data_IF_353861639804
#
_entry.id   IF_353861639804
#
_cell.length_a   1.000
_cell.length_b   1.000
_cell.length_c   1.000
_cell.angle_alpha   90.00
_cell.angle_beta   90.00
_cell.angle_gamma   90.00
#
_symmetry.space_group_name_H-M   'P 1'
#
loop_
_entity.id
_entity.type
_entity.pdbx_description
1 polymer ?
#
# COMPACT_ATOMS: atom_id res chain seq x y z
N UNK A 1 21.95 36.03 35.53
CA UNK A 1 20.94 35.59 36.06
C UNK A 1 20.15 35.55 34.86
N UNK A 2 20.04 33.87 34.25
CA UNK A 2 20.01 32.62 34.05
C UNK A 2 18.49 32.67 34.38
N UNK A 3 18.05 31.81 32.57
CA UNK A 3 16.57 31.06 33.51
C UNK A 3 16.70 29.64 32.19
N UNK A 4 17.47 28.88 32.25
CA UNK A 4 17.14 28.09 31.36
C UNK A 4 16.33 27.19 31.34
N UNK A 5 15.13 26.93 30.36
CA UNK A 5 13.94 26.44 30.93
C UNK A 5 14.47 25.01 29.58
N UNK A 6 14.25 23.83 30.59
CA UNK A 6 14.38 22.65 29.79
C UNK A 6 13.03 22.26 29.07
N UNK A 7 13.55 21.67 27.87
CA UNK A 7 12.35 20.80 27.00
C UNK A 7 11.78 19.69 27.89
N UNK A 8 10.44 19.42 28.18
CA UNK A 8 9.67 18.63 28.50
C UNK A 8 9.61 17.76 27.65
N UNK A 9 10.01 16.18 28.48
CA UNK A 9 9.39 14.99 27.59
C UNK A 9 8.45 14.64 27.74
N UNK A 10 7.78 14.80 25.87
CA UNK A 10 6.39 14.21 25.85
C UNK A 10 6.60 12.48 26.04
N UNK A 11 6.09 11.57 27.09
CA UNK A 11 5.76 10.32 27.12
C UNK A 11 5.56 9.85 25.75
N UNK A 12 5.70 9.21 25.22
CA UNK A 12 5.23 8.21 24.39
C UNK A 12 5.14 7.05 24.93
N UNK A 13 3.99 6.74 25.72
CA UNK A 13 3.79 4.99 26.06
C UNK A 13 2.37 5.20 26.70
N UNK A 14 1.18 5.29 25.79
CA UNK A 14 -0.22 4.64 26.10
C UNK A 14 -0.98 4.60 24.81
N UNK A 15 -0.60 3.60 24.22
CA UNK A 15 -1.39 2.86 23.14
C UNK A 15 -0.98 0.85 23.03
N UNK A 16 -1.18 0.52 24.16
CA UNK A 16 -0.76 -0.93 24.15
C UNK A 16 -1.36 -1.66 25.51
N UNK A 17 -2.20 -1.01 25.97
CA UNK A 17 -3.70 -1.78 26.70
C UNK A 17 -5.01 -1.12 26.63
N UNK A 18 -5.67 -2.09 26.12
CA UNK A 18 -7.16 -1.93 26.68
C UNK A 18 -7.46 -2.65 25.82
N UNK A 19 -7.69 -4.44 25.93
CA UNK A 19 -9.13 -5.15 25.20
C UNK A 19 -9.27 -6.07 26.53
N UNK A 20 -10.50 -5.67 27.18
CA UNK A 20 -10.89 -6.28 27.79
C UNK A 20 -11.49 -7.93 27.43
N UNK A 21 -11.10 -8.82 27.74
CA UNK A 21 -11.41 -10.50 27.01
C UNK A 21 -13.03 -10.36 27.71
N UNK A 22 -14.31 -10.17 27.43
CA UNK A 22 -15.49 -10.46 27.55
C UNK A 22 -16.10 -11.72 27.83
N UNK A 23 -16.01 -12.50 28.73
CA UNK A 23 -15.88 -13.90 29.10
C UNK A 23 -18.05 -14.34 28.46
N UNK A 24 -17.72 -15.06 27.18
CA UNK A 24 -19.00 -15.57 26.70
C UNK A 24 -19.03 -16.96 27.60
N UNK A 25 -20.63 -16.60 28.26
CA UNK A 25 -21.20 -18.01 28.71
C UNK A 25 -20.80 -19.08 28.16
N UNK A 26 -20.69 -20.30 28.64
CA UNK A 26 -21.01 -21.74 28.80
C UNK A 26 -22.15 -22.08 28.13
N UNK A 27 -23.06 -22.35 27.33
CA UNK A 27 -23.95 -23.34 27.24
C UNK A 27 -23.84 -24.15 27.73
N UNK A 28 -25.24 -25.20 28.53
CA UNK A 28 -24.37 -27.06 28.27
C UNK A 28 -25.25 -27.86 27.56
N UNK A 29 -24.19 -28.99 26.79
CA UNK A 29 -24.67 -29.53 25.81
C UNK A 29 -25.70 -30.62 26.53
N UNK A 30 -26.93 -30.30 25.52
CA UNK A 30 -28.03 -31.94 26.46
C UNK A 30 -26.81 -33.24 25.63
N UNK A 31 -26.82 -34.05 26.63
CA UNK A 31 -26.54 -35.53 26.12
C UNK A 31 -27.37 -35.78 25.59
N UNK A 32 -27.95 -36.46 24.63
CA UNK A 32 -28.90 -37.48 23.82
C UNK A 32 -28.37 -38.98 24.20
N UNK A 33 -29.13 -39.85 24.45
CA UNK A 33 -28.63 -41.29 25.04
C UNK A 33 -28.35 -42.29 23.39
N UNK A 34 -27.11 -42.85 23.79
CA UNK A 34 -26.84 -43.80 22.71
C UNK A 34 -27.55 -44.85 22.53
N UNK A 35 -28.07 -45.17 20.92
CA UNK A 35 -29.08 -46.42 20.94
C UNK A 35 -27.75 -47.32 20.64
N UNK A 36 -27.80 -48.73 21.40
CA UNK A 36 -27.39 -49.74 21.03
C UNK A 36 -28.08 -50.56 19.79
N UNK A 37 -27.07 -50.95 19.24
CA UNK A 37 -27.34 -51.67 18.47
C UNK A 37 -27.89 -53.33 18.81
N UNK A 38 -29.04 -53.34 18.26
CA UNK A 38 -29.52 -54.99 18.44
C UNK A 38 -28.65 -55.86 17.29
N UNK A 39 -29.13 -57.27 17.98
CA UNK A 39 -28.03 -58.56 17.58
C UNK A 39 -28.60 -59.07 16.58
N UNK A 40 -29.63 -58.62 15.73
CA UNK A 40 -30.30 -59.41 14.64
C UNK A 40 -30.03 -58.56 13.17
N UNK A 41 -28.69 -57.86 12.94
CA UNK A 41 -28.20 -57.38 11.74
C UNK A 41 -27.10 -57.74 10.89
N UNK A 42 -26.95 -59.41 11.72
CA UNK A 42 -25.76 -60.01 11.41
C UNK A 42 -26.30 -61.03 10.64
N UNK A 43 -26.58 -61.23 9.20
CA UNK A 43 -26.88 -62.27 8.61
C UNK A 43 -27.43 -62.27 6.98
N UNK A 44 -26.55 -61.75 6.12
CA UNK A 44 -26.53 -61.45 4.73
C UNK A 44 -25.15 -61.52 4.05
N UNK A 45 -24.47 -62.76 4.33
CA UNK A 45 -22.97 -62.74 3.93
C UNK A 45 -23.63 -63.54 2.30
N UNK A 46 -23.55 -62.96 1.13
CA UNK A 46 -22.91 -64.19 0.11
C UNK A 46 -23.21 -63.36 -1.61
N UNK A 47 -22.25 -63.31 -2.57
CA UNK A 47 -22.62 -63.01 -3.91
C UNK A 47 -22.54 -61.56 -4.62
N UNK A 48 -21.56 -61.39 -5.33
CA UNK A 48 -21.29 -60.68 -6.23
C UNK A 48 -20.40 -60.02 -6.51
N UNK A 49 -18.98 -60.27 -6.78
CA UNK A 49 -18.03 -59.50 -7.55
C UNK A 49 -18.68 -58.46 -9.15
N UNK A 50 -18.96 -57.34 -8.33
CA UNK A 50 -18.81 -56.77 -9.16
C UNK A 50 -17.64 -55.65 -9.48
N UNK A 51 -16.92 -55.90 -10.94
CA UNK A 51 -15.72 -55.00 -11.14
C UNK A 51 -16.02 -53.47 -11.51
N UNK A 52 -16.05 -52.76 -10.05
CA UNK A 52 -16.37 -51.28 -10.09
C UNK A 52 -15.53 -50.72 -10.79
N UNK A 53 -15.50 -50.32 -12.33
CA UNK A 53 -14.61 -49.60 -12.87
C UNK A 53 -14.88 -48.12 -12.47
N UNK A 54 -13.69 -47.91 -11.53
CA UNK A 54 -13.60 -46.84 -11.07
C UNK A 54 -13.23 -45.48 -11.97
N UNK A 55 -14.36 -44.77 -12.73
CA UNK A 55 -13.86 -43.88 -13.62
C UNK A 55 -13.61 -42.69 -13.16
N UNK A 56 -12.38 -42.55 -12.80
CA UNK A 56 -11.54 -41.46 -12.53
C UNK A 56 -12.07 -39.91 -12.90
N UNK A 57 -12.95 -39.63 -12.25
CA UNK A 57 -13.74 -38.16 -12.91
C UNK A 57 -12.38 -36.78 -12.69
N UNK A 58 -12.03 -35.79 -14.06
CA UNK A 58 -11.05 -35.32 -13.48
C UNK A 58 -11.17 -34.04 -12.25
N UNK A 59 -10.08 -34.90 -11.55
CA UNK A 59 -10.32 -33.91 -10.81
C UNK A 59 -9.21 -32.82 -11.70
N UNK A 60 -9.79 -31.78 -10.97
CA UNK A 60 -9.99 -30.33 -11.06
C UNK A 60 -8.16 -30.42 -10.14
N UNK A 61 -7.53 -30.74 -10.17
CA UNK A 61 -6.39 -30.40 -9.79
C UNK A 61 -6.47 -28.47 -10.07
N UNK A 62 -7.27 -27.55 -8.93
CA UNK A 62 -6.92 -26.26 -9.16
C UNK A 62 -5.51 -26.20 -9.30
N UNK A 63 -4.99 -25.89 -10.56
CA UNK A 63 -4.17 -25.56 -11.07
C UNK A 63 -3.95 -24.37 -9.89
N UNK A 64 -3.02 -24.44 -8.22
CA UNK A 64 -2.19 -23.46 -7.97
C UNK A 64 -1.70 -22.73 -8.75
N UNK A 65 -2.22 -21.46 -9.11
CA UNK A 65 -0.93 -20.44 -9.87
C UNK A 65 0.12 -20.24 -9.24
N UNK A 66 1.58 -21.24 -9.72
CA UNK A 66 2.28 -21.09 -8.71
C UNK A 66 2.86 -19.45 -8.99
N UNK A 67 2.50 -18.69 -7.21
CA UNK A 67 2.19 -17.39 -6.86
C UNK A 67 3.31 -16.97 -8.04
N UNK A 68 2.42 -15.74 -8.81
CA UNK A 68 3.60 -14.83 -9.52
C UNK A 68 4.51 -14.27 -7.99
N UNK A 69 5.62 -13.99 -8.46
CA UNK A 69 6.47 -13.84 -7.78
C UNK A 69 5.94 -12.49 -7.34
N UNK A 70 5.69 -11.72 -5.86
CA UNK A 70 5.30 -10.75 -5.45
C UNK A 70 6.07 -9.78 -6.05
N UNK A 71 5.83 -8.20 -6.64
CA UNK A 71 6.84 -7.38 -7.24
C UNK A 71 7.14 -6.69 -5.73
N UNK A 72 8.60 -6.41 -5.81
CA UNK A 72 9.81 -6.00 -5.19
C UNK A 72 9.17 -3.87 -5.33
N UNK A 73 9.12 -3.99 -3.82
CA UNK A 73 8.70 -2.54 -3.41
C UNK A 73 9.24 -2.27 -3.05
N UNK A 74 10.04 -0.66 -3.31
CA UNK A 74 11.35 -0.08 -2.51
C UNK A 74 10.51 1.54 -2.39
N UNK A 75 10.90 1.93 -0.90
CA UNK A 75 10.04 3.47 -0.46
C UNK A 75 11.33 3.95 -0.46
N UNK A 76 11.28 5.46 -0.94
CA UNK A 76 12.17 6.64 -1.44
C UNK A 76 11.74 7.23 -0.10
N UNK A 77 12.06 7.30 0.99
CA UNK A 77 11.43 7.96 2.31
C UNK A 77 10.88 7.33 2.97
N UNK A 78 11.06 6.53 3.95
CA UNK A 78 10.21 5.61 5.09
C UNK A 78 9.84 6.51 6.38
N UNK A 79 9.07 7.48 6.09
CA UNK A 79 8.59 8.56 7.17
C UNK A 79 7.46 8.04 7.11
N UNK A 80 6.38 9.01 7.47
CA UNK A 80 4.73 8.57 8.12
C UNK A 80 4.21 7.98 6.97
N UNK A 81 3.90 8.93 5.64
CA UNK A 81 3.51 7.91 4.77
C UNK A 81 3.66 6.82 4.15
N UNK A 82 5.37 6.96 3.77
CA UNK A 82 5.97 5.63 3.18
C UNK A 82 5.95 4.62 4.17
N UNK A 83 5.92 4.87 5.77
CA UNK A 83 5.90 4.03 6.61
C UNK A 83 4.68 3.19 6.31
N UNK A 84 3.63 4.12 6.16
CA UNK A 84 2.37 3.48 6.50
C UNK A 84 1.97 2.69 5.00
N UNK A 85 1.98 3.28 3.66
CA UNK A 85 2.12 2.72 2.19
C UNK A 85 2.68 1.35 2.38
N UNK A 86 4.38 1.24 2.78
CA UNK A 86 4.64 0.24 2.69
C UNK A 86 4.26 -0.88 3.65
N UNK A 87 3.97 -0.62 4.95
CA UNK A 87 2.92 -1.43 5.62
C UNK A 87 2.29 -1.98 4.82
N UNK A 88 0.87 -1.31 4.52
CA UNK A 88 -0.02 -1.88 3.74
C UNK A 88 0.65 -3.03 2.45
N UNK A 89 1.43 -2.39 1.98
CA UNK A 89 1.94 -3.38 0.66
C UNK A 89 2.81 -4.68 1.10
N UNK A 90 3.12 -4.49 2.84
CA UNK A 90 3.89 -5.72 3.05
C UNK A 90 2.88 -6.79 3.48
N UNK A 91 1.56 -6.31 3.90
CA UNK A 91 0.75 -6.99 4.61
C UNK A 91 -0.35 -7.61 3.38
N UNK A 92 -0.30 -6.69 2.25
CA UNK A 92 -0.94 -7.63 0.56
C UNK A 92 0.52 -8.62 0.36
N UNK A 93 1.87 -8.97 0.98
CA UNK A 93 2.39 -10.23 0.73
C UNK A 93 3.47 -8.94 -0.24
N UNK A 94 3.67 -8.54 -0.68
CA UNK A 94 5.26 -7.43 -1.31
C UNK A 94 6.71 -7.55 -0.10
N UNK A 95 7.70 -7.62 -0.77
CA UNK A 95 8.71 -8.01 -0.32
C UNK A 95 8.98 -6.36 -0.28
N UNK A 96 8.99 -5.36 0.61
CA UNK A 96 9.34 -3.63 1.10
C UNK A 96 10.78 -3.54 1.71
N UNK A 97 11.54 -3.09 0.37
CA UNK A 97 12.28 -2.07 1.06
C UNK A 97 12.16 -0.84 1.72
N UNK A 98 12.78 -0.16 2.48
CA UNK A 98 12.30 0.98 3.48
C UNK A 98 13.60 1.45 3.45
N UNK A 99 13.78 2.95 2.58
CA UNK A 99 14.72 3.80 2.52
C UNK A 99 14.69 4.57 3.14
N UNK A 100 15.79 5.39 4.14
CA UNK A 100 15.96 6.31 4.84
C UNK A 100 17.30 6.96 4.87
N UNK A 101 17.82 8.11 4.93
CA UNK A 101 19.33 8.96 5.09
C UNK A 101 19.79 8.19 6.45
N UNK A 102 19.01 7.02 7.12
CA UNK A 102 19.20 7.06 8.76
C UNK A 102 18.55 5.55 9.00
N UNK A 103 19.31 4.29 8.02
CA UNK A 103 18.32 3.29 7.98
C UNK A 103 18.21 2.96 9.56
N UNK A 104 19.01 3.04 10.14
CA UNK A 104 18.99 2.44 11.06
C UNK A 104 18.14 2.79 12.41
N UNK A 105 17.80 3.84 12.26
CA UNK A 105 15.95 4.43 13.02
C UNK A 105 15.02 3.47 12.27
N UNK A 106 14.98 3.01 11.47
CA UNK A 106 13.98 1.88 10.56
C UNK A 106 13.93 0.86 11.05
N UNK A 107 14.59 0.60 11.97
CA UNK A 107 15.14 -1.40 12.83
C UNK A 107 13.79 -1.79 13.33
N UNK A 108 12.89 -0.67 14.41
CA UNK A 108 11.91 -1.16 14.77
C UNK A 108 10.68 -1.09 13.93
N UNK A 109 9.99 -0.27 13.39
CA UNK A 109 9.49 -0.48 12.14
C UNK A 109 9.38 -1.66 10.95
N UNK A 110 10.44 -1.74 10.82
CA UNK A 110 10.64 -3.37 9.78
C UNK A 110 10.71 -4.46 10.44
N UNK A 111 11.30 -4.44 12.21
CA UNK A 111 11.23 -5.92 12.73
C UNK A 111 9.67 -5.88 13.18
N UNK A 112 8.40 -4.94 13.33
CA UNK A 112 7.16 -5.30 13.56
C UNK A 112 6.79 -5.52 12.73
N UNK A 113 7.07 -5.17 11.47
CA UNK A 113 6.30 -5.36 9.87
C UNK A 113 6.60 -7.05 9.60
N UNK A 114 7.81 -7.75 10.29
CA UNK A 114 8.09 -9.10 9.82
C UNK A 114 8.90 -9.26 8.54
N UNK A 115 9.58 -10.38 7.78
CA UNK A 115 10.44 -10.82 7.20
C UNK A 115 10.51 -10.39 5.75
N UNK A 116 9.06 -9.72 5.26
CA UNK A 116 8.75 -9.47 4.22
C UNK A 116 9.43 -7.62 4.20
N UNK A 117 9.84 -7.24 5.10
CA UNK A 117 9.85 -5.51 5.50
C UNK A 117 11.87 -5.70 6.05
N UNK A 118 12.34 -4.55 5.09
CA UNK A 118 13.65 -4.28 5.12
C UNK A 118 14.34 -3.17 5.16
N UNK A 119 15.22 -2.73 6.22
CA UNK A 119 15.25 -1.24 5.90
C UNK A 119 16.81 -1.19 5.37
N UNK A 120 16.74 -0.45 4.46
CA UNK A 120 18.09 0.07 3.79
C UNK A 120 18.68 1.65 2.92
N UNK A 121 19.32 1.58 2.46
CA UNK A 121 20.25 3.17 2.12
C UNK A 121 19.28 3.30 0.67
N UNK A 122 19.03 4.32 0.06
CA UNK A 122 17.97 4.52 -0.70
C UNK A 122 18.71 3.99 -2.26
N UNK A 123 19.74 3.63 -2.25
CA UNK A 123 20.68 3.19 -3.42
C UNK A 123 20.67 1.70 -3.43
N UNK A 124 20.31 1.42 -2.80
CA UNK A 124 20.02 -0.38 -2.21
C UNK A 124 18.57 -0.23 -2.61
N UNK A 125 17.62 0.58 -2.01
CA UNK A 125 15.97 0.53 -2.00
C UNK A 125 16.08 0.49 -3.57
N UNK A 126 16.79 1.21 -4.49
CA UNK A 126 16.56 1.55 -5.63
C UNK A 126 16.94 0.38 -6.31
N UNK A 127 18.21 -0.17 -6.30
CA UNK A 127 18.89 -1.29 -6.79
C UNK A 127 17.44 -2.48 -6.38
N UNK A 128 17.27 -2.69 -5.35
CA UNK A 128 15.89 -4.08 -5.55
C UNK A 128 14.88 -3.77 -5.92
N UNK A 129 13.77 -2.52 -5.39
CA UNK A 129 12.74 -2.76 -6.46
C UNK A 129 12.20 -2.66 -7.71
N UNK A 130 11.37 -3.42 -8.05
CA UNK A 130 10.38 -3.53 -9.35
C UNK A 130 9.58 -1.79 -9.18
N UNK A 131 8.80 -1.64 -8.50
CA UNK A 131 8.54 -0.72 -8.14
C UNK A 131 9.15 0.51 -6.98
N UNK A 132 8.95 1.87 -7.30
CA UNK A 132 9.65 2.41 -6.41
C UNK A 132 7.74 3.45 -5.34
N UNK A 133 7.61 3.69 -4.07
CA UNK A 133 7.62 4.89 -3.84
C UNK A 133 8.28 5.88 -3.76
N UNK A 134 7.96 7.00 -4.12
CA UNK A 134 9.00 8.49 -3.78
C UNK A 134 7.72 9.25 -2.84
N UNK A 135 8.13 9.44 -1.75
CA UNK A 135 7.55 9.86 -0.44
C UNK A 135 8.35 11.13 0.27
N UNK A 136 8.90 11.78 -0.29
CA UNK A 136 10.49 12.20 -0.05
C UNK A 136 9.42 13.89 0.26
N UNK A 137 10.05 14.71 0.94
CA UNK A 137 9.52 16.43 0.86
C UNK A 137 10.14 16.94 -0.94
N UNK A 138 8.82 17.58 -1.38
CA UNK A 138 9.08 17.46 -2.64
C UNK A 138 10.25 18.12 -2.92
N UNK A 139 11.11 19.43 -2.36
CA UNK A 139 12.46 20.08 -2.61
C UNK A 139 13.73 18.88 -2.59
N UNK A 140 13.32 17.61 -2.60
CA UNK A 140 14.51 16.45 -2.49
C UNK A 140 14.15 16.15 -3.79
N UNK A 141 13.10 15.96 -4.47
CA UNK A 141 13.29 14.99 -5.72
C UNK A 141 13.67 15.38 -6.84
N UNK A 142 14.58 16.70 -6.81
CA UNK A 142 15.17 16.60 -7.85
C UNK A 142 16.72 15.97 -7.58
N UNK A 143 17.38 16.33 -6.62
CA UNK A 143 18.56 15.59 -5.79
C UNK A 143 18.33 14.21 -6.05
N UNK A 144 17.24 13.19 -5.51
CA UNK A 144 17.21 12.01 -5.56
C UNK A 144 16.88 11.76 -7.81
N UNK A 145 17.02 12.43 -8.43
CA UNK A 145 16.70 12.63 -9.98
C UNK A 145 18.11 12.55 -10.63
N UNK A 146 18.86 13.33 -9.42
CA UNK A 146 19.92 13.51 -10.45
C UNK A 146 20.94 12.54 -9.80
N UNK A 147 20.92 11.60 -8.35
CA UNK A 147 21.95 11.03 -7.97
C UNK A 147 21.33 9.04 -8.38
N UNK A 148 20.26 9.49 -8.80
CA UNK A 148 19.55 7.47 -8.70
C UNK A 148 18.58 7.64 -10.39
N UNK A 149 18.36 8.57 -10.99
CA UNK A 149 17.62 8.69 -12.04
C UNK A 149 17.39 7.73 -12.90
N UNK A 150 18.92 7.12 -12.94
CA UNK A 150 19.36 5.95 -14.29
C UNK A 150 18.33 4.65 -13.53
N UNK A 151 18.42 4.91 -12.33
CA UNK A 151 18.17 3.43 -11.63
C UNK A 151 16.47 3.44 -11.71
N UNK A 152 16.18 4.67 -11.44
CA UNK A 152 14.34 4.68 -11.28
C UNK A 152 14.01 4.91 -13.11
N UNK A 153 14.57 4.87 -13.87
CA UNK A 153 13.95 4.89 -15.32
C UNK A 153 13.81 3.97 -15.71
N UNK A 154 14.46 2.89 -15.03
CA UNK A 154 14.55 1.44 -15.50
C UNK A 154 13.06 0.53 -14.21
N UNK A 155 12.27 1.42 -13.94
CA UNK A 155 11.38 0.63 -12.46
C UNK A 155 10.55 0.40 -13.52
N UNK A 156 9.59 -0.37 -13.52
CA UNK A 156 8.36 -0.72 -13.98
C UNK A 156 7.51 0.34 -13.86
N UNK A 157 6.86 1.19 -12.09
CA UNK A 157 6.57 2.05 -11.51
C UNK A 157 7.34 3.08 -10.54
N UNK A 158 7.46 4.24 -10.82
CA UNK A 158 7.56 5.42 -9.99
C UNK A 158 5.87 5.94 -9.19
N UNK A 159 6.07 5.79 -7.99
CA UNK A 159 4.51 6.04 -7.16
C UNK A 159 5.02 7.50 -7.00
N UNK A 160 4.53 8.52 -7.48
CA UNK A 160 5.12 9.59 -6.93
C UNK A 160 4.09 10.13 -5.93
N UNK A 161 4.54 10.10 -4.47
CA UNK A 161 3.34 10.95 -3.26
C UNK A 161 4.01 11.63 -2.60
N UNK A 162 5.36 12.86 -3.29
CA UNK A 162 5.47 13.90 -2.60
C UNK A 162 4.28 15.19 -3.22
N UNK A 163 4.69 16.03 -2.05
CA UNK A 163 3.84 17.05 -2.31
C UNK A 163 4.54 18.44 -2.31
N UNK A 164 4.38 19.38 -3.20
CA UNK A 164 5.16 20.89 -2.72
C UNK A 164 4.18 21.21 -1.46
N UNK A 165 4.75 21.59 -0.62
CA UNK A 165 3.94 22.62 0.58
C UNK A 165 4.59 23.73 1.11
N UNK A 166 3.61 24.88 0.97
CA UNK A 166 4.76 26.15 0.57
C UNK A 166 4.97 26.27 2.42
N UNK A 167 4.46 25.77 3.58
CA UNK A 167 5.10 26.09 4.74
C UNK A 167 6.11 25.85 4.95
N UNK A 168 6.53 24.54 4.33
CA UNK A 168 7.47 23.46 4.68
C UNK A 168 8.78 23.98 3.75
N UNK A 169 8.57 23.68 1.94
CA UNK A 169 9.35 24.11 1.33
C UNK A 169 9.23 25.56 0.69
N UNK A 170 8.99 26.50 1.34
CA UNK A 170 8.80 27.80 0.96
C UNK A 170 7.87 28.32 -0.31
N UNK A 171 7.41 29.03 -0.08
CA UNK A 171 5.74 30.00 -1.28
C UNK A 171 6.80 29.74 -2.72
N UNK A 172 7.92 30.26 -2.88
CA UNK A 172 8.64 30.99 -4.27
C UNK A 172 8.70 29.44 -4.66
N UNK A 173 9.29 28.53 -4.03
CA UNK A 173 9.64 26.94 -4.64
C UNK A 173 8.47 26.48 -5.05
N UNK A 174 7.05 26.38 -4.60
CA UNK A 174 6.18 25.80 -4.74
C UNK A 174 5.46 26.89 -5.97
N UNK A 175 5.52 27.93 -6.02
CA UNK A 175 4.83 28.68 -7.59
C UNK A 175 6.20 28.42 -8.58
N UNK A 176 7.05 27.79 -8.30
CA UNK A 176 8.67 27.73 -9.13
C UNK A 176 7.99 26.52 -10.17
N UNK A 177 7.60 25.06 -9.16
CA UNK A 177 6.65 23.57 -8.97
C UNK A 177 5.93 24.40 -10.10
N UNK A 178 4.50 25.20 -9.51
CA UNK A 178 3.38 25.32 -10.70
C UNK A 178 3.91 26.39 -12.42
N UNK A 179 5.18 26.98 -12.20
CA UNK A 179 5.41 27.45 -13.25
C UNK A 179 5.69 26.20 -14.05
N UNK A 180 6.27 24.94 -13.98
CA UNK A 180 6.47 24.20 -14.64
C UNK A 180 5.77 23.02 -14.86
N UNK A 181 4.43 23.49 -14.55
CA UNK A 181 3.07 22.74 -14.68
C UNK A 181 2.85 21.55 -13.54
N UNK A 182 3.01 22.24 -12.61
CA UNK A 182 2.46 21.58 -11.33
C UNK A 182 3.24 20.16 -11.13
N UNK A 183 3.09 20.11 -9.63
CA UNK A 183 3.83 18.55 -9.42
C UNK A 183 4.02 17.51 -10.10
N UNK A 184 3.38 17.53 -10.68
CA UNK A 184 3.60 15.68 -11.90
C UNK A 184 4.30 16.65 -13.04
N UNK A 185 4.10 16.88 -13.67
CA UNK A 185 4.94 17.73 -14.69
C UNK A 185 6.46 17.99 -14.21
N UNK A 186 6.69 19.12 -13.46
CA UNK A 186 7.86 19.13 -12.41
C UNK A 186 8.53 17.76 -11.83
N UNK A 187 7.92 16.79 -11.43
CA UNK A 187 8.69 15.26 -10.79
C UNK A 187 9.26 14.77 -12.24
N UNK A 188 8.14 14.83 -13.28
CA UNK A 188 8.78 13.97 -14.78
C UNK A 188 9.87 14.87 -15.49
N UNK A 189 9.91 15.94 -15.01
CA UNK A 189 11.32 16.67 -15.71
C UNK A 189 12.32 16.35 -14.84
N UNK A 190 12.22 16.03 -13.53
CA UNK A 190 13.76 15.79 -12.41
C UNK A 190 13.89 14.11 -12.70
N UNK A 191 12.80 13.98 -13.31
CA UNK A 191 13.30 11.77 -13.58
C UNK A 191 13.23 11.70 -14.75
N UNK A 192 13.71 11.54 -15.76
CA UNK A 192 14.00 11.79 -17.18
C UNK A 192 13.62 10.31 -17.24
N UNK A 193 12.65 9.81 -18.24
CA UNK A 193 12.66 8.07 -18.22
C UNK A 193 11.83 7.43 -17.60
N UNK A 194 11.25 7.97 -16.14
CA UNK A 194 10.78 6.89 -15.51
C UNK A 194 9.39 7.37 -15.72
N UNK A 195 8.65 5.70 -15.48
CA UNK A 195 6.80 5.73 -15.82
C UNK A 195 6.62 6.22 -14.30
N UNK A 196 6.24 7.33 -14.77
CA UNK A 196 5.39 7.95 -13.54
C UNK A 196 4.40 7.77 -12.96
N UNK A 197 3.61 7.34 -12.24
CA UNK A 197 1.79 7.85 -11.38
C UNK A 197 2.22 8.55 -10.31
N UNK A 198 1.51 9.67 -10.25
CA UNK A 198 0.79 10.46 -8.99
C UNK A 198 -0.24 9.98 -8.38
N UNK A 199 -0.13 9.43 -7.46
CA UNK A 199 -1.47 9.06 -6.37
C UNK A 199 -0.82 8.93 -4.62
N UNK A 200 -1.80 9.14 -3.80
CA UNK A 200 -1.99 9.19 -1.99
C UNK A 200 -1.53 10.67 -2.16
N UNK A 201 -1.85 11.79 -2.93
CA UNK A 201 -1.00 13.07 -2.88
C UNK A 201 -1.93 13.74 -1.48
N UNK A 202 -3.45 13.39 -2.15
CA UNK A 202 -4.70 14.12 -1.20
C UNK A 202 -5.66 12.92 -0.15
N UNK A 203 -4.20 12.26 0.28
CA UNK A 203 -4.81 11.37 1.62
C UNK A 203 -3.87 11.36 2.35
N UNK A 204 -4.71 11.36 4.18
CA UNK A 204 -3.55 11.73 5.24
C UNK A 204 -3.15 10.24 5.37
N UNK A 205 -2.07 10.35 5.84
CA UNK A 205 -1.18 8.54 5.68
C UNK A 205 -1.81 8.07 6.97
N UNK A 206 -2.42 8.81 7.97
CA UNK A 206 -2.76 8.14 9.16
C UNK A 206 -4.40 7.72 9.43
N UNK A 207 -4.82 7.84 8.15
CA UNK A 207 -6.29 7.60 7.89
C UNK A 207 -5.78 6.08 6.19
N UNK A 208 -5.09 5.79 6.23
CA UNK A 208 -4.33 4.90 4.83
C UNK A 208 -4.96 3.57 5.37
N UNK A 209 -4.39 3.17 6.93
CA UNK A 209 -5.00 1.68 7.42
C UNK A 209 -6.38 1.24 7.69
N UNK A 210 -6.70 2.47 8.03
CA UNK A 210 -8.72 2.39 8.61
C UNK A 210 -9.00 2.37 6.82
N UNK A 211 -8.30 3.47 6.05
CA UNK A 211 -9.01 3.28 4.62
C UNK A 211 -8.99 2.02 3.72
N UNK A 212 -8.10 1.79 3.96
CA UNK A 212 -7.69 0.29 3.41
C UNK A 212 -8.47 -1.12 4.08
N UNK A 213 -9.54 -0.84 4.95
CA UNK A 213 -10.25 -2.36 5.48
C UNK A 213 -11.78 -1.57 5.10
N UNK A 214 -12.11 -0.35 5.15
CA UNK A 214 -13.10 0.37 5.05
C UNK A 214 -14.26 -0.26 3.36
N UNK A 215 -15.65 -0.66 4.29
CA UNK A 215 -16.47 -1.02 2.72
C UNK A 215 -16.49 0.14 2.33
N UNK A 216 -17.03 -0.49 0.82
CA UNK A 216 -17.02 1.49 0.07
C UNK A 216 -15.84 2.17 -0.50
N UNK A 217 -14.91 0.77 -0.67
CA UNK A 217 -13.91 1.53 -1.52
C UNK A 217 -13.69 2.86 -1.74
N UNK A 218 -12.36 3.46 -0.61
CA UNK A 218 -12.96 4.98 -0.59
C UNK A 218 -11.40 4.97 -2.08
N UNK A 219 -11.77 5.85 -2.44
CA UNK A 219 -11.03 6.26 -3.81
C UNK A 219 -9.59 6.94 -3.58
N UNK A 220 -8.45 6.76 -4.77
CA UNK A 220 -7.53 7.69 -4.41
C UNK A 220 -7.49 7.84 -6.50
N UNK A 221 -7.17 9.01 -5.88
CA UNK A 221 -7.40 9.70 -7.78
C UNK A 221 -5.82 9.58 -8.24
N UNK A 222 -5.63 8.77 -9.70
CA UNK A 222 -4.26 8.47 -10.03
C UNK A 222 -4.59 9.13 -11.35
N UNK A 223 -2.92 9.83 -11.67
CA UNK A 223 -2.58 10.84 -13.03
C UNK A 223 -1.25 10.50 -13.41
N UNK A 224 -1.24 10.03 -14.30
CA UNK A 224 0.00 9.39 -15.56
C UNK A 224 0.24 9.23 -16.93
N UNK A 225 1.22 9.23 -17.50
CA UNK A 225 0.65 9.32 -18.71
C UNK A 225 1.26 7.84 -19.69
N UNK A 226 1.66 7.17 -18.79
CA UNK A 226 2.18 5.46 -19.36
C UNK A 226 1.37 4.58 -19.38
N UNK A 227 0.53 3.58 -19.90
CA UNK A 227 -0.53 2.94 -19.54
C UNK A 227 -0.25 1.54 -18.63
N UNK A 228 1.02 0.93 -18.95
CA UNK A 228 1.03 0.40 -18.05
C UNK A 228 1.76 -0.14 -16.68
N UNK A 229 2.55 1.20 -16.60
CA UNK A 229 2.65 2.11 -14.68
C UNK A 229 1.18 2.29 -14.82
N UNK A 230 0.38 2.62 -15.11
CA UNK A 230 -1.07 2.90 -14.39
C UNK A 230 -1.82 1.28 -14.33
N UNK A 231 -1.40 0.44 -15.25
CA UNK A 231 -2.43 -0.41 -14.78
C UNK A 231 -1.78 -0.92 -13.26
N UNK A 232 -0.25 -0.85 -13.73
CA UNK A 232 0.35 -1.40 -11.92
C UNK A 232 0.40 -0.77 -11.04
N UNK A 233 -0.36 0.46 -11.30
CA UNK A 233 -0.52 1.31 -10.09
C UNK A 233 -1.60 0.91 -9.45
N UNK A 234 -3.17 1.03 -10.77
CA UNK A 234 -4.17 -0.01 -10.39
C UNK A 234 -4.14 -0.96 -9.56
N UNK A 235 -3.35 -2.21 -10.40
CA UNK A 235 -3.21 -3.32 -9.15
C UNK A 235 -2.49 -3.46 -8.22
N UNK A 236 -1.74 -2.41 -7.65
CA UNK A 236 -1.33 -2.72 -6.41
C UNK A 236 -2.30 -1.81 -4.99
N UNK A 237 -2.75 -0.84 -5.84
CA UNK A 237 -3.84 -0.04 -4.81
C UNK A 237 -4.83 -0.54 -4.73
N UNK A 238 -5.49 -1.48 -5.49
CA UNK A 238 -6.28 -2.55 -5.23
C UNK A 238 -6.21 -3.63 -4.09
N UNK A 239 -4.53 -3.71 -4.34
CA UNK A 239 -4.21 -4.97 -3.45
C UNK A 239 -4.48 -4.66 -1.81
N UNK A 240 -4.11 -3.33 -1.96
CA UNK A 240 -3.89 -2.65 -0.53
C UNK A 240 -5.33 -2.27 0.01
N UNK A 241 -6.78 -2.87 -0.42
CA UNK A 241 -8.14 -2.48 -0.23
C UNK A 241 -8.44 -1.29 -0.74
N UNK A 242 -7.60 -0.36 -1.78
CA UNK A 242 -8.57 0.95 -2.06
C UNK A 242 -8.92 1.25 -3.46
N UNK A 243 -9.56 2.10 -4.27
CA UNK A 243 -9.91 2.23 -5.50
C UNK A 243 -9.26 3.09 -6.18
N UNK A 244 -8.59 3.04 -7.28
CA UNK A 244 -7.75 3.72 -7.93
C UNK A 244 -8.76 4.62 -9.05
N UNK A 245 -9.00 5.43 -9.45
CA UNK A 245 -9.54 6.28 -10.36
C UNK A 245 -8.69 7.11 -11.05
N UNK A 246 -8.74 7.30 -12.46
CA UNK A 246 -8.12 7.65 -13.36
C UNK A 246 -8.46 8.85 -13.24
N UNK A 247 -8.28 9.76 -13.53
CA UNK A 247 -8.30 11.43 -13.59
C UNK A 247 -7.55 12.21 -14.65
N UNK A 248 -6.47 11.76 -15.26
CA UNK A 248 -5.72 12.01 -16.58
C UNK A 248 -4.66 11.60 -16.31
N UNK A 249 -3.76 12.76 -17.70
CA UNK A 249 -2.62 12.21 -17.85
C UNK A 249 -1.40 13.49 -16.55
N UNK A 250 0.05 13.04 -16.19
CA UNK A 250 0.76 13.98 -15.34
C UNK A 250 -0.06 15.09 -14.83
N UNK A 251 -0.21 16.22 -16.51
CA UNK A 251 -0.43 17.40 -16.04
C UNK A 251 -1.62 17.26 -15.39
N UNK A 252 -2.29 16.48 -14.66
CA UNK A 252 -3.52 16.66 -13.79
C UNK A 252 -2.94 16.63 -12.42
N UNK A 253 -1.25 16.42 -12.08
CA UNK A 253 -0.62 16.43 -10.83
C UNK A 253 -0.74 17.55 -10.36
N UNK A 254 -0.84 18.38 -10.99
CA UNK A 254 -1.10 20.19 -10.55
C UNK A 254 -2.43 20.27 -9.47
N UNK A 255 -3.64 19.26 -9.65
CA UNK A 255 -4.41 19.16 -8.70
C UNK A 255 -4.66 17.84 -7.50
N UNK A 256 -3.36 16.99 -7.93
CA UNK A 256 -3.18 16.05 -6.95
C UNK A 256 -2.19 16.08 -5.89
N UNK A 257 -2.56 17.43 -5.39
CA UNK A 257 -1.54 17.82 -4.17
C UNK A 257 -2.56 18.13 -2.95
N UNK A 258 -2.10 18.40 -1.54
CA UNK A 258 -2.26 18.52 -0.14
C UNK A 258 -2.84 19.62 -0.63
N UNK A 259 -4.26 20.05 -0.41
CA UNK A 259 -4.95 20.90 -0.20
C UNK A 259 -5.91 21.62 -1.51
N UNK A 260 -5.12 20.60 -2.63
CA UNK A 260 -6.15 20.68 -4.21
C UNK A 260 -7.55 19.90 -3.73
N UNK A 261 -7.73 19.88 -4.80
CA UNK A 261 -9.36 19.51 -4.84
C UNK A 261 -9.61 18.07 -4.75
N UNK A 262 -8.90 17.29 -4.49
CA UNK A 262 -8.70 16.13 -4.01
C UNK A 262 -8.64 15.53 -2.47
N UNK A 263 -8.52 16.52 -2.02
CA UNK A 263 -8.17 16.49 -0.71
C UNK A 263 -9.10 15.76 0.22
N UNK A 264 -8.88 14.48 1.18
CA UNK A 264 -9.66 14.22 1.71
C UNK A 264 -10.12 13.03 1.36
N UNK A 265 -11.33 12.48 1.89
CA UNK A 265 -11.58 10.61 1.16
C UNK A 265 -13.15 11.11 0.54
N UNK A 266 -12.94 10.68 -0.63
CA UNK A 266 -13.75 10.64 -1.55
C UNK A 266 -14.61 9.50 -2.03
N UNK A 267 -15.68 9.14 -2.45
CA UNK A 267 -16.17 7.85 -3.80
C UNK A 267 -15.75 8.12 -4.74
N UNK A 268 -15.37 6.85 -5.79
CA UNK A 268 -15.50 6.77 -7.23
C UNK A 268 -16.03 8.07 -8.11
N UNK A 269 -17.51 8.14 -7.80
CA UNK A 269 -18.25 8.76 -8.40
C UNK A 269 -17.69 10.53 -7.81
N UNK A 270 -17.58 10.92 -6.38
CA UNK A 270 -16.90 12.24 -6.44
C UNK A 270 -15.74 12.43 -6.94
N UNK A 271 -14.42 11.49 -7.15
CA UNK A 271 -13.48 11.91 -7.64
C UNK A 271 -13.77 12.62 -9.52
N UNK A 272 -15.07 11.27 -10.01
CA UNK A 272 -15.12 11.78 -11.29
C UNK A 272 -15.35 12.84 -11.59
N UNK A 273 -16.56 13.33 -10.44
CA UNK A 273 -16.89 14.57 -10.94
C UNK A 273 -16.07 15.24 -10.37
N UNK A 274 -15.23 15.74 -9.32
CA UNK A 274 -14.55 16.39 -9.27
C UNK A 274 -13.60 16.60 -10.75
N UNK A 275 -12.98 15.44 -11.09
CA UNK A 275 -12.56 15.48 -12.45
C UNK A 275 -12.65 16.02 -13.28
N UNK A 276 -13.77 15.61 -13.83
CA UNK A 276 -14.94 16.80 -15.02
C UNK A 276 -14.52 17.95 -14.88
N UNK A 277 -14.43 18.98 -13.58
CA UNK A 277 -14.39 20.34 -13.53
C UNK A 277 -13.38 20.87 -13.53
N UNK A 278 -12.24 20.06 -13.93
CA UNK A 278 -10.84 20.49 -13.81
C UNK A 278 -10.55 20.69 -15.35
N UNK A 279 -9.94 21.63 -15.82
CA UNK A 279 -9.45 21.40 -17.23
C UNK A 279 -7.96 21.88 -17.12
#
# INVERSE_FOLDING_TARGET
MSDMRKPSNVRISRWLQRTPVDTFGMCPLLISPSIKPSRRDLLFLAGGAALVSVAGGPHHARAQTAGADKLKIATIGAGREGGALGALLVKAGHPVMFSSRHPEQLKDMVTGLGPLAKASTVAEAVAFGDVVLLVVPYTAVAEIGKEHGTGLAQKKLVIDVSNPIARRDGEDFVKQVDAEGGAGLATQKALPGAHIVRAFNAINFDQLAELAHRQGEPAVPIAGDDKDALALATTLIKEIGLEPVMVGGLAMGKYLVWGGPFTGVHTPAQVKEIASTLK
#
